data_IF_492887377531
#
_entry.id   IF_492887377531
#
_cell.length_a   1.000
_cell.length_b   1.000
_cell.length_c   1.000
_cell.angle_alpha   90.00
_cell.angle_beta   90.00
_cell.angle_gamma   90.00
#
_symmetry.space_group_name_H-M   'P 1'
#
loop_
_entity.id
_entity.type
_entity.pdbx_description
1 polymer ?
#
# COMPACT_ATOMS: atom_id res chain seq x y z
N UNK A 1 -8.90 25.08 13.83
CA UNK A 1 -8.71 24.64 12.40
C UNK A 1 -7.23 24.33 12.82
N UNK A 2 -6.82 22.94 12.37
CA UNK A 2 -5.76 22.09 12.31
C UNK A 2 -4.69 22.82 11.09
N UNK A 3 -3.61 23.29 11.44
CA UNK A 3 -2.44 23.92 10.29
C UNK A 3 -2.52 23.04 8.97
N UNK A 4 -2.75 23.40 7.56
CA UNK A 4 -2.40 22.73 7.06
C UNK A 4 -1.52 21.54 6.86
N UNK A 5 -1.48 20.53 6.17
CA UNK A 5 0.16 19.91 6.47
C UNK A 5 0.32 19.72 4.84
N UNK A 6 1.58 20.84 4.61
CA UNK A 6 2.45 20.66 3.52
C UNK A 6 2.84 19.47 3.19
N UNK A 7 2.27 18.77 2.63
CA UNK A 7 3.10 17.76 1.83
C UNK A 7 4.13 17.98 0.90
N UNK A 8 5.36 17.50 0.88
CA UNK A 8 6.64 17.11 0.42
C UNK A 8 6.14 16.59 -0.46
N UNK A 9 7.34 16.88 -1.98
CA UNK A 9 7.12 16.56 -3.16
C UNK A 9 7.91 14.96 -3.03
N UNK A 10 7.15 14.03 -3.56
CA UNK A 10 8.03 12.77 -3.83
C UNK A 10 8.32 11.68 -2.19
N UNK A 11 7.41 12.50 -1.31
CA UNK A 11 6.84 11.58 -0.35
C UNK A 11 5.70 10.68 0.23
N UNK A 12 6.17 9.39 0.21
CA UNK A 12 4.69 8.49 0.56
C UNK A 12 4.33 8.76 1.93
N UNK A 13 2.99 9.28 1.95
CA UNK A 13 2.37 9.30 3.35
C UNK A 13 1.12 8.05 3.27
N UNK A 14 1.20 7.28 4.38
CA UNK A 14 0.75 5.70 4.56
C UNK A 14 -0.19 5.95 5.63
N UNK A 15 -0.55 5.06 5.96
CA UNK A 15 -1.55 4.63 7.19
C UNK A 15 -2.33 5.55 8.01
N UNK A 16 -1.80 5.80 8.95
CA UNK A 16 -1.78 7.16 10.28
C UNK A 16 -1.83 8.58 9.69
N UNK A 17 -0.73 8.76 8.41
CA UNK A 17 -0.33 9.72 7.99
C UNK A 17 -0.94 10.25 6.87
N UNK A 18 -1.56 8.77 6.00
CA UNK A 18 -2.82 9.00 4.98
C UNK A 18 -3.93 10.05 5.46
N UNK A 19 -4.19 8.76 6.91
CA UNK A 19 -5.86 9.15 7.38
C UNK A 19 -5.86 10.47 8.02
N UNK A 20 -4.78 11.11 8.46
CA UNK A 20 -4.72 11.99 9.55
C UNK A 20 -5.05 13.08 8.01
N UNK A 21 -4.56 12.79 6.96
CA UNK A 21 -5.04 14.06 6.15
C UNK A 21 -6.61 13.88 5.27
N UNK A 22 -7.29 13.57 5.86
CA UNK A 22 -8.86 12.76 5.29
C UNK A 22 -9.77 13.73 6.05
N UNK A 23 -10.25 15.05 5.37
CA UNK A 23 -11.44 15.70 5.86
C UNK A 23 -12.51 15.08 6.27
N UNK A 24 -12.76 13.58 6.10
CA UNK A 24 -13.73 12.59 7.35
C UNK A 24 -12.64 12.42 8.78
N UNK A 25 -13.75 12.80 9.29
CA UNK A 25 -13.47 12.84 10.52
C UNK A 25 -14.00 10.68 10.97
N UNK A 26 -12.90 9.98 10.94
CA UNK A 26 -13.29 8.53 11.11
C UNK A 26 -13.23 8.60 12.88
N UNK A 27 -14.39 8.08 13.05
CA UNK A 27 -14.58 7.24 14.67
C UNK A 27 -13.85 6.72 14.95
N UNK A 28 -12.74 6.76 15.74
CA UNK A 28 -11.70 5.79 16.33
C UNK A 28 -12.16 4.89 16.78
N UNK A 29 -11.93 3.51 16.15
CA UNK A 29 -12.84 2.35 17.02
C UNK A 29 -11.67 2.26 18.46
N UNK A 30 -12.32 1.96 19.37
CA UNK A 30 -11.26 2.01 20.72
C UNK A 30 -11.03 0.40 20.47
N UNK A 31 -9.81 0.67 20.93
CA UNK A 31 -8.89 -0.87 20.46
C UNK A 31 -9.24 -2.27 21.35
N UNK A 32 -9.81 -1.90 22.35
CA UNK A 32 -11.10 -2.99 22.96
C UNK A 32 -11.96 -3.17 22.34
N UNK A 33 -12.41 -2.71 21.24
CA UNK A 33 -13.75 -2.66 20.17
C UNK A 33 -13.42 -3.16 19.10
N UNK A 34 -11.81 -3.19 18.46
CA UNK A 34 -11.09 -3.79 17.32
C UNK A 34 -11.81 -5.16 17.62
N UNK A 35 -11.95 -6.41 16.78
CA UNK A 35 -12.93 -7.34 16.29
C UNK A 35 -11.44 -7.83 15.62
N UNK A 36 -11.30 -9.21 16.16
CA UNK A 36 -9.91 -9.89 15.49
C UNK A 36 -10.64 -10.65 14.07
N UNK A 37 -9.74 -10.31 13.24
CA UNK A 37 -9.61 -10.67 12.06
C UNK A 37 -10.54 -12.37 11.95
N UNK A 38 -11.52 -13.03 11.09
CA UNK A 38 -11.76 -14.19 11.46
C UNK A 38 -10.18 -15.45 11.07
N UNK A 39 -10.48 -16.46 11.75
CA UNK A 39 -9.34 -17.21 11.32
C UNK A 39 -9.55 -18.20 10.28
N UNK A 40 -10.56 -17.83 9.34
CA UNK A 40 -10.42 -18.09 7.35
C UNK A 40 -9.54 -17.22 7.23
N UNK A 41 -9.53 -15.84 7.23
CA UNK A 41 -8.53 -14.40 6.66
C UNK A 41 -7.25 -14.43 6.79
N UNK A 42 -6.56 -15.99 7.11
CA UNK A 42 -4.97 -16.22 7.21
C UNK A 42 -4.60 -16.55 5.85
N UNK A 43 -3.51 -16.06 5.05
CA UNK A 43 -2.78 -16.75 4.19
C UNK A 43 -1.83 -17.93 4.25
N UNK A 44 -1.29 -18.80 3.84
CA UNK A 44 -0.57 -19.31 3.98
C UNK A 44 0.75 -18.64 3.39
N UNK A 45 1.88 -18.72 3.69
CA UNK A 45 3.40 -17.77 3.50
C UNK A 45 3.96 -19.53 2.62
N UNK A 46 4.44 -19.52 1.49
CA UNK A 46 5.35 -20.10 0.30
C UNK A 46 6.44 -20.18 1.16
N UNK A 47 6.76 -21.67 1.22
CA UNK A 47 8.14 -22.10 1.89
C UNK A 47 9.34 -21.47 1.47
N UNK A 48 9.17 -21.12 -0.57
CA UNK A 48 10.27 -20.72 -1.48
C UNK A 48 9.58 -19.22 -1.45
N UNK A 49 10.58 -18.49 -1.19
CA UNK A 49 10.47 -16.82 -2.27
C UNK A 49 11.06 -16.19 -2.53
N UNK A 50 12.36 -17.26 -3.36
CA UNK A 50 12.79 -17.01 -4.44
C UNK A 50 12.17 -16.33 -5.75
N UNK A 51 10.95 -16.73 -6.09
CA UNK A 51 10.12 -16.16 -7.40
C UNK A 51 9.77 -14.68 -7.38
N UNK A 52 9.27 -14.68 -5.77
CA UNK A 52 8.93 -13.02 -5.53
C UNK A 52 10.40 -12.32 -5.25
N UNK A 53 11.00 -12.36 -4.82
CA UNK A 53 12.51 -11.93 -4.62
C UNK A 53 12.72 -11.83 -5.92
N UNK A 54 12.98 -12.33 -6.99
CA UNK A 54 12.88 -11.95 -8.28
C UNK A 54 12.47 -10.86 -8.90
N UNK A 55 10.95 -11.21 -9.34
CA UNK A 55 10.46 -10.46 -9.28
C UNK A 55 10.19 -9.32 -8.86
N UNK A 56 10.64 -9.12 -7.35
CA UNK A 56 10.60 -7.79 -6.52
C UNK A 56 11.97 -7.40 -7.34
N UNK A 57 12.78 -8.04 -7.65
CA UNK A 57 14.35 -7.39 -8.01
C UNK A 57 13.82 -6.76 -9.13
N UNK A 58 13.82 -7.62 -10.32
CA UNK A 58 13.57 -7.05 -11.29
C UNK A 58 12.13 -5.62 -11.46
N UNK A 59 11.45 -5.30 -10.94
CA UNK A 59 10.71 -4.42 -10.89
C UNK A 59 11.71 -2.82 -10.13
N UNK A 60 12.15 -3.52 -8.93
CA UNK A 60 12.94 -2.54 -8.07
C UNK A 60 14.18 -1.53 -9.50
N UNK A 61 14.97 -2.92 -10.39
CA UNK A 61 15.94 -2.38 -11.39
C UNK A 61 15.57 -1.76 -12.41
N UNK A 62 13.94 -2.05 -12.85
CA UNK A 62 13.32 -1.45 -13.56
C UNK A 62 12.82 0.27 -13.25
N UNK A 63 12.86 0.53 -12.44
CA UNK A 63 12.11 1.73 -11.62
C UNK A 63 10.39 1.26 -11.70
N UNK A 64 9.93 0.10 -11.70
CA UNK A 64 8.65 -0.32 -11.64
C UNK A 64 7.78 -0.16 -10.46
N UNK A 65 6.58 -0.07 -10.49
CA UNK A 65 5.79 -0.29 -9.09
C UNK A 65 4.33 -1.11 -9.72
N UNK A 66 4.16 -1.75 -8.32
CA UNK A 66 2.78 -2.84 -8.69
C UNK A 66 2.03 -2.78 -7.21
N UNK A 67 1.03 -2.49 -7.35
CA UNK A 67 -0.25 -2.26 -6.56
C UNK A 67 -0.14 -3.42 -5.73
N UNK A 68 0.26 -5.00 -5.86
CA UNK A 68 0.33 -5.67 -5.05
C UNK A 68 1.17 -5.37 -4.00
N UNK A 69 2.40 -4.96 -4.34
CA UNK A 69 3.04 -4.48 -3.12
C UNK A 69 2.47 -3.26 -2.36
N UNK A 70 2.13 -1.84 -3.27
CA UNK A 70 2.16 -0.25 -2.76
C UNK A 70 0.56 -0.40 -2.03
N UNK A 71 -0.41 -1.58 -2.00
CA UNK A 71 -1.34 -1.41 -1.69
C UNK A 71 -1.38 -3.12 -0.27
N UNK A 72 -0.74 -3.80 -0.15
CA UNK A 72 -0.11 -4.59 0.78
C UNK A 72 -1.73 -5.68 0.43
N UNK A 73 -1.23 -6.17 -0.72
CA UNK A 73 -1.99 -7.50 -1.34
C UNK A 73 -1.91 -8.59 -0.33
N UNK A 74 -2.71 -9.25 0.40
CA UNK A 74 -2.40 -10.52 0.71
C UNK A 74 -2.06 -11.71 0.14
N UNK A 75 -2.51 -11.30 -1.34
CA UNK A 75 -2.18 -12.42 -2.46
C UNK A 75 -0.74 -12.25 -3.14
N UNK A 76 -0.12 -11.53 -2.75
CA UNK A 76 1.30 -10.87 -3.62
C UNK A 76 1.67 -12.25 -3.67
N UNK A 77 2.55 -13.27 -2.75
CA UNK A 77 3.09 -14.44 -2.62
C UNK A 77 2.81 -15.33 -3.83
N UNK A 78 1.09 -15.98 -3.49
CA UNK A 78 0.53 -16.77 -5.07
C UNK A 78 0.77 -15.81 -6.09
N UNK A 79 0.47 -15.01 -6.64
CA UNK A 79 0.35 -14.07 -7.44
C UNK A 79 1.63 -14.14 -8.38
N UNK A 80 3.23 -13.50 -7.52
CA UNK A 80 4.37 -13.64 -7.67
C UNK A 80 4.84 -15.02 -8.01
N UNK A 81 4.07 -15.96 -7.51
CA UNK A 81 4.57 -17.46 -7.96
C UNK A 81 4.30 -18.07 -9.04
N UNK A 82 3.17 -17.35 -8.99
CA UNK A 82 2.73 -17.46 -10.62
C UNK A 82 3.12 -16.96 -11.82
N UNK A 83 3.85 -16.01 -11.50
CA UNK A 83 4.59 -14.91 -12.54
C UNK A 83 3.62 -13.89 -12.39
N UNK A 84 2.54 -13.78 -11.85
CA UNK A 84 1.68 -12.33 -12.13
C UNK A 84 2.14 -11.43 -11.74
N UNK A 85 1.89 -10.59 -12.24
CA UNK A 85 2.06 -8.87 -11.13
C UNK A 85 1.04 -7.64 -12.10
N UNK A 86 0.56 -6.91 -11.05
CA UNK A 86 -0.11 -6.14 -11.53
C UNK A 86 0.74 -4.59 -11.45
N UNK A 87 0.57 -4.10 -12.33
CA UNK A 87 1.66 -2.82 -12.45
C UNK A 87 1.46 -0.95 -12.02
N UNK A 88 1.48 -0.48 -12.12
CA UNK A 88 1.16 0.53 -11.04
C UNK A 88 2.07 1.87 -12.57
N UNK A 89 1.75 2.89 -13.18
CA UNK A 89 1.87 3.23 -14.89
C UNK A 89 2.35 4.59 -14.09
N UNK A 90 1.93 5.29 -13.06
CA UNK A 90 1.78 6.34 -12.77
C UNK A 90 2.68 6.69 -11.47
N UNK A 91 3.61 6.01 -11.17
CA UNK A 91 4.45 5.98 -10.18
C UNK A 91 3.75 5.30 -8.29
N UNK A 92 4.13 5.29 -7.35
CA UNK A 92 3.79 4.73 -6.26
C UNK A 92 2.69 5.99 -5.36
N UNK A 93 2.67 7.15 -5.93
CA UNK A 93 2.20 8.05 -5.27
C UNK A 93 0.74 8.29 -5.41
N UNK A 94 -0.49 8.23 -4.84
CA UNK A 94 -1.49 8.81 -5.41
C UNK A 94 -1.93 10.31 -5.00
N UNK A 95 -2.48 10.91 -5.65
CA UNK A 95 -3.39 12.35 -5.33
C UNK A 95 -4.47 12.06 -4.58
N UNK A 96 -5.22 11.33 -4.75
CA UNK A 96 -5.99 10.97 -4.30
C UNK A 96 -6.02 10.42 -3.02
N UNK A 97 -7.05 10.31 -1.94
CA UNK A 97 -7.19 10.29 -0.17
C UNK A 97 -8.02 8.83 0.42
N UNK A 98 -8.35 7.76 -0.86
CA UNK A 98 -9.35 6.95 -0.18
C UNK A 98 -9.15 6.45 0.59
N UNK A 99 -10.20 6.25 2.20
CA UNK A 99 -9.79 6.14 3.22
C UNK A 99 -9.80 3.88 3.23
N UNK A 100 -10.08 3.70 2.46
CA UNK A 100 -10.11 2.15 2.37
C UNK A 100 -8.65 1.52 1.40
N UNK A 101 -7.49 2.13 0.53
CA UNK A 101 -7.03 1.81 -0.26
C UNK A 101 -5.40 2.18 0.63
N UNK A 102 -4.68 1.71 0.73
CA UNK A 102 -3.32 1.17 1.16
C UNK A 102 -2.08 1.94 0.13
N UNK A 103 -2.45 2.57 -0.78
CA UNK A 103 -1.08 3.32 -2.11
C UNK A 103 -1.49 4.53 -1.17
N UNK A 104 -0.04 4.97 -1.09
CA UNK A 104 0.71 6.10 -0.46
C UNK A 104 0.27 7.74 -0.55
N UNK A 105 -0.77 8.17 0.01
CA UNK A 105 -1.03 9.50 -0.52
C UNK A 105 0.07 10.89 -0.67
N UNK A 106 0.34 11.55 -1.84
CA UNK A 106 1.49 12.81 -1.50
C UNK A 106 1.08 13.22 -3.22
N UNK A 107 2.29 13.72 -3.56
CA UNK A 107 2.39 14.89 -4.20
C UNK A 107 3.47 14.12 -4.94
N UNK A 108 3.05 13.26 -6.15
CA UNK A 108 4.28 12.95 -6.80
C UNK A 108 4.95 13.28 -7.83
N UNK A 109 6.36 13.21 -7.78
CA UNK A 109 7.52 13.47 -8.51
C UNK A 109 6.85 13.16 -10.15
N UNK A 110 7.71 14.18 -11.28
CA UNK A 110 7.47 13.98 -12.61
C UNK A 110 7.61 12.64 -12.85
N UNK A 111 6.76 11.49 -13.97
CA UNK A 111 7.65 10.39 -13.91
C UNK A 111 8.92 10.69 -14.70
#
# INVERSE_FOLDING_TARGET
MSKPIVMERGVKYRDADKMALIPVKNVATEREALLRKPEWMKIKLPADSSRIQGIKAAMRKNGLHSVCEEASCPNLAECFNHGTATFMILGAICTRRCPFCDVAHGRPVAP
#
